data_IF_418863635719
#
_entry.id   IF_418863635719
#
_cell.length_a   1.000
_cell.length_b   1.000
_cell.length_c   1.000
_cell.angle_alpha   90.00
_cell.angle_beta   90.00
_cell.angle_gamma   90.00
#
_symmetry.space_group_name_H-M   'P 1'
#
loop_
_entity.id
_entity.type
_entity.pdbx_description
1 polymer ?
#
# COMPACT_ATOMS: atom_id res chain seq x y z
N UNK A 1 -12.98 32.65 0.27
CA UNK A 1 -12.89 31.35 0.98
C UNK A 1 -12.44 29.99 0.24
N UNK A 2 -11.20 29.79 0.16
CA UNK A 2 -10.58 28.95 -0.81
C UNK A 2 -9.62 27.76 -0.08
N UNK A 3 -9.32 27.51 0.68
CA UNK A 3 -8.63 26.62 1.54
C UNK A 3 -8.90 26.44 2.69
N UNK A 4 -9.16 27.24 3.68
CA UNK A 4 -9.61 26.73 4.84
C UNK A 4 -11.48 26.03 5.31
N UNK A 5 -11.83 25.77 3.80
CA UNK A 5 -13.38 24.92 3.97
C UNK A 5 -13.01 23.36 3.51
N UNK A 6 -11.59 23.05 2.31
CA UNK A 6 -11.14 22.01 2.31
C UNK A 6 -10.93 21.42 3.67
N UNK A 7 -10.15 22.48 4.12
CA UNK A 7 -8.99 22.12 5.19
C UNK A 7 -9.85 21.64 6.53
N UNK A 8 -11.03 22.30 6.43
CA UNK A 8 -12.46 21.98 7.72
C UNK A 8 -12.40 20.75 7.36
N UNK A 9 -13.34 20.29 6.05
CA UNK A 9 -13.86 19.37 5.25
C UNK A 9 -12.61 18.30 5.69
N UNK A 10 -11.45 18.11 5.44
CA UNK A 10 -10.56 17.09 5.52
C UNK A 10 -10.21 16.62 7.01
N UNK A 11 -9.87 17.72 7.75
CA UNK A 11 -10.02 17.37 9.00
C UNK A 11 -11.04 17.12 9.90
N UNK A 12 -12.39 17.54 9.53
CA UNK A 12 -13.49 16.95 9.92
C UNK A 12 -13.48 15.20 9.60
N UNK A 13 -13.18 14.70 9.00
CA UNK A 13 -13.08 13.73 7.71
C UNK A 13 -12.22 12.59 8.60
N UNK A 14 -10.94 13.55 9.07
CA UNK A 14 -9.89 12.70 9.97
C UNK A 14 -10.24 12.19 11.12
N UNK A 15 -11.32 13.06 12.07
CA UNK A 15 -12.04 12.64 13.24
C UNK A 15 -13.03 11.89 13.14
N UNK A 16 -13.52 11.02 12.09
CA UNK A 16 -14.39 10.65 12.36
C UNK A 16 -14.18 8.78 12.06
N UNK A 17 -14.42 8.02 13.16
CA UNK A 17 -13.93 6.96 13.25
C UNK A 17 -14.91 6.05 12.38
N UNK A 18 -15.15 6.32 11.28
CA UNK A 18 -15.61 5.83 10.00
C UNK A 18 -17.37 4.94 10.23
N UNK A 19 -18.14 5.58 11.67
CA UNK A 19 -19.28 5.11 12.15
C UNK A 19 -20.22 6.22 11.93
N UNK A 20 -20.20 7.33 11.51
CA UNK A 20 -21.01 8.81 11.58
C UNK A 20 -20.95 9.43 10.18
N UNK A 21 -21.02 8.97 9.43
CA UNK A 21 -20.80 10.29 7.84
C UNK A 21 -21.46 11.56 7.55
N UNK A 22 -22.58 11.72 8.18
CA UNK A 22 -23.44 13.05 8.36
C UNK A 22 -22.83 14.20 8.46
N UNK A 23 -21.83 14.66 8.98
CA UNK A 23 -20.90 15.61 8.59
C UNK A 23 -20.25 16.31 7.34
N UNK A 24 -20.33 14.85 6.81
CA UNK A 24 -19.25 15.42 5.53
C UNK A 24 -20.91 15.53 4.64
N UNK A 25 -21.60 14.51 5.03
CA UNK A 25 -22.58 14.38 4.02
C UNK A 25 -23.42 15.82 4.08
N UNK A 26 -23.35 16.69 4.94
CA UNK A 26 -23.96 18.08 5.11
C UNK A 26 -22.91 19.12 4.38
N UNK A 27 -21.43 18.75 4.71
CA UNK A 27 -20.43 19.98 4.40
C UNK A 27 -20.70 19.94 2.78
N UNK A 28 -20.89 18.70 2.07
CA UNK A 28 -21.16 18.17 0.97
C UNK A 28 -22.37 19.11 0.65
N UNK A 29 -23.60 18.62 0.89
CA UNK A 29 -24.60 19.42 0.69
C UNK A 29 -24.57 20.90 0.87
N UNK A 30 -23.65 21.51 1.78
CA UNK A 30 -23.59 23.43 1.66
C UNK A 30 -22.55 23.32 0.82
N UNK A 31 -21.64 22.70 0.21
CA UNK A 31 -20.62 22.89 -1.06
C UNK A 31 -21.67 23.35 -1.72
N UNK A 32 -22.30 22.14 -2.38
CA UNK A 32 -22.95 21.51 -3.82
C UNK A 32 -23.99 23.11 -3.54
N UNK A 33 -24.19 24.06 -2.53
CA UNK A 33 -25.12 25.55 -3.01
C UNK A 33 -24.30 26.26 -4.22
N UNK A 34 -23.04 26.06 -3.83
CA UNK A 34 -22.26 26.62 -4.64
C UNK A 34 -21.48 26.15 -6.08
N UNK A 35 -22.36 26.10 -6.54
CA UNK A 35 -22.19 24.93 -8.15
C UNK A 35 -20.46 25.25 -8.42
N UNK A 36 -19.79 26.85 -8.65
CA UNK A 36 -18.60 26.90 -9.29
C UNK A 36 -17.51 26.99 -8.21
N UNK A 37 -17.63 26.44 -6.83
CA UNK A 37 -16.63 26.55 -6.10
C UNK A 37 -16.48 24.78 -5.55
N UNK A 38 -18.11 23.65 -5.60
CA UNK A 38 -17.75 22.72 -5.49
C UNK A 38 -17.60 22.08 -6.59
N UNK A 39 -17.21 22.16 -8.22
CA UNK A 39 -16.21 21.50 -9.15
C UNK A 39 -14.84 21.75 -8.69
N UNK A 40 -14.45 22.31 -8.21
CA UNK A 40 -13.03 22.86 -7.65
C UNK A 40 -12.56 22.33 -6.64
N UNK A 41 -13.43 21.93 -5.47
CA UNK A 41 -13.20 21.56 -4.13
C UNK A 41 -13.74 20.16 -3.81
N UNK A 42 -14.40 19.78 -5.11
CA UNK A 42 -14.40 18.20 -4.87
C UNK A 42 -13.28 17.17 -5.66
N UNK A 43 -12.78 18.08 -6.14
CA UNK A 43 -11.32 16.85 -6.87
C UNK A 43 -10.08 17.02 -5.17
N UNK A 44 -10.11 18.63 -5.06
CA UNK A 44 -9.01 18.15 -3.50
C UNK A 44 -9.92 17.28 -2.42
N UNK A 45 -11.09 17.25 -2.43
CA UNK A 45 -11.36 16.14 -1.50
C UNK A 45 -11.32 14.99 -1.46
N UNK A 46 -11.05 15.02 -2.78
CA UNK A 46 -11.10 13.20 -3.20
C UNK A 46 -9.68 12.85 -3.44
N UNK A 47 -8.70 14.05 -3.31
CA UNK A 47 -7.42 13.91 -3.52
C UNK A 47 -6.52 13.84 -2.41
N UNK A 48 -7.39 14.45 -1.38
CA UNK A 48 -6.94 14.85 0.05
C UNK A 48 -7.54 13.65 1.02
N UNK A 49 -8.68 12.57 1.15
CA UNK A 49 -8.86 12.11 2.02
C UNK A 49 -8.92 10.50 1.89
N UNK A 50 -8.60 9.90 2.91
CA UNK A 50 -8.51 8.58 2.45
C UNK A 50 -9.88 7.76 2.89
N UNK A 51 -10.56 7.66 1.76
CA UNK A 51 -11.83 6.67 1.62
C UNK A 51 -12.00 5.74 2.76
N UNK A 52 -10.94 5.03 2.64
CA UNK A 52 -11.11 4.02 3.73
C UNK A 52 -11.33 3.99 4.93
N UNK A 53 -10.82 4.95 5.00
CA UNK A 53 -10.38 5.47 7.00
C UNK A 53 -12.50 5.75 7.19
N UNK A 54 -13.19 6.25 6.05
CA UNK A 54 -14.71 6.86 6.45
C UNK A 54 -15.54 5.25 6.60
N UNK A 55 -14.87 4.36 6.60
CA UNK A 55 -15.55 2.82 6.56
C UNK A 55 -16.07 2.06 5.20
N UNK A 56 -15.36 2.94 3.78
CA UNK A 56 -15.54 2.68 2.37
C UNK A 56 -14.45 1.20 2.35
N UNK A 57 -14.89 0.36 2.60
CA UNK A 57 -14.03 -1.12 2.42
C UNK A 57 -14.10 -1.61 1.17
N UNK A 58 -13.02 -2.10 0.46
CA UNK A 58 -12.48 -2.40 -0.43
C UNK A 58 -12.19 -2.07 -1.90
N UNK A 59 -13.09 -0.69 -1.55
CA UNK A 59 -11.99 0.60 -3.07
C UNK A 59 -11.82 1.45 -2.85
N UNK A 60 -10.28 1.36 -3.12
CA UNK A 60 -9.01 2.71 -3.07
C UNK A 60 -9.50 3.98 -4.14
N UNK A 61 -10.55 4.07 -4.58
CA UNK A 61 -10.66 3.93 -5.73
C UNK A 61 -12.79 4.76 -5.95
N UNK A 62 -12.95 5.17 -4.70
CA UNK A 62 -14.47 5.85 -4.80
C UNK A 62 -14.29 7.35 -4.56
N UNK A 63 -14.86 7.73 -5.26
CA UNK A 63 -14.98 9.63 -5.23
C UNK A 63 -16.20 10.25 -4.89
N UNK A 64 -16.23 11.03 -3.75
CA UNK A 64 -17.16 11.87 -3.56
C UNK A 64 -18.23 12.59 -5.25
N UNK A 65 -19.23 12.58 -5.23
CA UNK A 65 -19.24 12.93 -6.10
C UNK A 65 -20.58 14.33 -5.84
N UNK A 66 -21.13 13.85 -4.66
CA UNK A 66 -22.36 15.06 -4.30
C UNK A 66 -23.13 14.40 -2.64
N UNK A 67 -24.39 15.42 -2.41
CA UNK A 67 -24.90 14.38 -1.63
C UNK A 67 -26.22 15.63 -1.67
N UNK A 68 -27.39 14.43 -1.27
CA UNK A 68 -28.78 14.93 -1.18
C UNK A 68 -29.48 14.17 -0.38
N UNK A 69 -30.33 15.13 0.31
CA UNK A 69 -30.69 14.67 1.78
C UNK A 69 -30.61 13.82 2.68
N UNK A 70 -28.94 13.96 3.08
CA UNK A 70 -28.85 13.24 4.00
C UNK A 70 -28.10 12.10 3.44
N UNK A 71 -27.65 12.08 2.06
CA UNK A 71 -27.30 10.79 1.87
C UNK A 71 -26.40 11.58 0.95
N UNK A 72 -24.99 10.35 0.68
CA UNK A 72 -24.07 10.55 -0.16
C UNK A 72 -24.10 9.67 -1.55
N UNK A 73 -23.65 10.94 -2.15
CA UNK A 73 -23.48 10.19 -3.89
C UNK A 73 -22.03 10.04 -3.77
N UNK A 74 -21.84 8.59 -3.93
CA UNK A 74 -20.14 8.25 -4.27
C UNK A 74 -20.36 7.76 -5.63
N UNK A 75 -19.05 7.86 -6.58
CA UNK A 75 -18.86 7.01 -7.54
C UNK A 75 -17.75 6.19 -7.55
N UNK A 76 -17.36 5.16 -8.03
CA UNK A 76 -16.07 4.85 -8.18
C UNK A 76 -14.87 5.39 -9.28
N UNK A 77 -13.81 5.27 -9.26
CA UNK A 77 -12.81 5.95 -9.91
C UNK A 77 -12.83 5.63 -11.26
N UNK A 78 -13.23 4.43 -11.25
CA UNK A 78 -13.50 3.80 -13.34
C UNK A 78 -14.71 4.28 -13.63
N UNK A 79 -15.62 5.33 -12.91
CA UNK A 79 -16.97 5.67 -12.97
C UNK A 79 -18.29 4.87 -13.06
N UNK A 80 -17.84 3.67 -12.92
CA UNK A 80 -18.53 2.50 -13.28
C UNK A 80 -19.89 2.06 -12.25
N UNK A 81 -19.83 2.36 -11.30
CA UNK A 81 -20.96 2.34 -9.95
C UNK A 81 -21.03 3.85 -9.54
N UNK A 82 -22.07 3.95 -9.58
CA UNK A 82 -22.70 5.54 -8.40
C UNK A 82 -23.77 4.94 -7.52
N UNK A 83 -22.98 4.95 -6.22
CA UNK A 83 -23.59 4.78 -4.82
C UNK A 83 -24.18 5.56 -4.55
N UNK A 84 -25.09 5.63 -3.69
CA UNK A 84 -25.94 6.73 -3.04
C UNK A 84 -26.15 5.88 -1.67
N UNK A 85 -25.46 6.47 -0.66
CA UNK A 85 -25.30 6.20 0.78
C UNK A 85 -25.80 6.64 1.81
N UNK A 86 -26.26 6.01 2.56
CA UNK A 86 -26.98 6.20 4.02
C UNK A 86 -26.21 7.40 5.03
N UNK A 87 -26.23 8.89 4.46
CA UNK A 87 -25.22 9.92 5.32
C UNK A 87 -24.91 9.54 7.06
N UNK A 88 -25.39 9.01 7.63
CA UNK A 88 -25.68 8.29 8.83
C UNK A 88 -24.71 7.56 9.10
N UNK A 89 -25.20 6.12 8.10
CA UNK A 89 -24.82 4.80 8.69
C UNK A 89 -23.54 4.49 7.96
N UNK A 90 -23.27 5.40 6.33
CA UNK A 90 -22.12 4.77 5.13
C UNK A 90 -22.57 3.25 4.74
N UNK A 91 -23.82 3.25 4.93
CA UNK A 91 -24.60 1.59 4.43
C UNK A 91 -24.75 2.38 2.69
N UNK A 92 -24.77 1.35 1.81
CA UNK A 92 -25.42 1.45 0.59
C UNK A 92 -26.57 1.20 0.46
N UNK A 93 -27.66 2.58 0.19
CA UNK A 93 -28.72 2.95 0.08
C UNK A 93 -29.21 2.24 -1.40
N UNK A 94 -28.62 2.71 -2.25
CA UNK A 94 -28.95 2.26 -3.84
C UNK A 94 -27.66 2.28 -4.85
N UNK A 95 -27.27 1.00 -5.10
CA UNK A 95 -26.72 1.48 -6.34
C UNK A 95 -26.84 1.52 -8.06
N UNK A 96 -26.44 2.05 -8.59
CA UNK A 96 -26.71 2.57 -9.86
C UNK A 96 -25.12 2.32 -10.67
N UNK A 97 -25.52 1.11 -11.64
CA UNK A 97 -24.41 1.32 -12.43
C UNK A 97 -24.40 2.01 -13.73
N UNK A 98 -23.74 3.05 -14.35
CA UNK A 98 -24.14 3.06 -15.27
C UNK A 98 -23.56 2.48 -16.98
N UNK A 99 -24.57 2.64 -17.75
CA UNK A 99 -25.03 1.99 -18.78
C UNK A 99 -23.91 1.89 -19.86
N UNK A 100 -22.86 3.11 -19.53
CA UNK A 100 -21.55 3.29 -20.48
C UNK A 100 -20.17 2.10 -20.51
N UNK A 101 -20.84 0.94 -19.67
CA UNK A 101 -20.18 -0.14 -19.57
C UNK A 101 -20.95 -1.51 -19.07
N UNK A 102 -21.18 -1.78 -20.03
CA UNK A 102 -21.87 -3.53 -20.25
C UNK A 102 -20.75 -4.34 -19.78
N UNK A 103 -21.04 -4.79 -18.36
CA UNK A 103 -20.06 -5.34 -17.31
C UNK A 103 -20.99 -6.35 -16.53
N UNK A 104 -20.96 -7.58 -16.64
CA UNK A 104 -21.41 -8.75 -15.59
C UNK A 104 -21.74 -8.24 -14.09
N UNK A 105 -22.57 -8.46 -13.39
CA UNK A 105 -22.59 -7.63 -11.95
C UNK A 105 -21.80 -7.99 -11.11
N UNK A 106 -20.28 -8.38 -11.42
CA UNK A 106 -18.84 -8.19 -10.38
C UNK A 106 -17.86 -7.17 -11.32
N UNK A 107 -17.91 -6.15 -11.92
CA UNK A 107 -17.02 -5.58 -12.38
C UNK A 107 -16.18 -6.57 -13.69
N UNK A 108 -16.22 -7.40 -13.66
CA UNK A 108 -15.15 -8.22 -14.49
C UNK A 108 -14.78 -7.73 -15.77
N UNK A 109 -13.53 -7.41 -15.81
CA UNK A 109 -12.48 -7.16 -16.75
C UNK A 109 -12.76 -7.84 -17.93
N UNK A 110 -12.96 -7.57 -19.70
CA UNK A 110 -12.95 -8.72 -20.42
C UNK A 110 -11.85 -8.71 -20.73
N UNK A 111 -11.17 -9.91 -20.32
CA UNK A 111 -9.85 -10.44 -20.75
C UNK A 111 -9.36 -11.47 -21.15
N UNK A 112 -8.99 -11.87 -22.43
CA UNK A 112 -9.02 -12.67 -23.35
C UNK A 112 -7.73 -13.08 -23.21
N UNK A 113 -7.46 -14.69 -22.84
CA UNK A 113 -6.78 -15.11 -23.05
C UNK A 113 -6.22 -15.72 -24.44
N UNK A 114 -4.72 -15.60 -24.35
CA UNK A 114 -4.06 -15.82 -25.38
C UNK A 114 -3.93 -17.29 -25.65
N UNK A 115 -4.01 -18.48 -24.67
CA UNK A 115 -3.37 -19.61 -25.32
C UNK A 115 -1.41 -19.73 -24.51
N UNK A 116 -1.06 -18.93 -24.92
CA UNK A 116 0.55 -18.90 -24.77
C UNK A 116 0.97 -17.75 -23.41
N UNK A 117 -0.09 -17.85 -22.64
CA UNK A 117 -0.52 -17.62 -21.41
C UNK A 117 -0.50 -16.10 -20.92
N UNK A 118 -0.28 -15.07 -22.74
CA UNK A 118 -0.74 -13.73 -22.23
C UNK A 118 -2.41 -13.47 -22.14
N UNK A 119 -2.34 -11.97 -21.93
CA UNK A 119 -3.99 -11.97 -22.05
C UNK A 119 -4.52 -10.32 -22.69
N UNK A 120 -5.25 -10.94 -23.55
CA UNK A 120 -5.40 -9.38 -24.38
C UNK A 120 -6.45 -8.29 -23.67
N UNK A 121 -6.32 -7.21 -23.58
CA UNK A 121 -6.95 -6.40 -23.19
C UNK A 121 -7.36 -4.97 -23.76
N UNK A 122 -8.65 -4.50 -23.95
CA UNK A 122 -9.19 -3.17 -24.42
C UNK A 122 -9.22 -2.13 -23.32
N UNK A 123 -8.29 -0.83 -23.04
CA UNK A 123 -8.55 -0.49 -22.18
C UNK A 123 -9.86 0.74 -22.80
N UNK A 124 -10.22 0.83 -21.11
CA UNK A 124 -11.52 1.01 -20.96
C UNK A 124 -11.33 3.20 -20.31
N UNK A 125 -12.46 3.78 -20.38
CA UNK A 125 -12.74 4.99 -19.79
C UNK A 125 -12.40 4.91 -18.21
N UNK A 126 -11.58 5.62 -17.80
CA UNK A 126 -10.76 5.65 -16.17
C UNK A 126 -9.95 4.82 -15.93
N UNK A 127 -9.34 3.81 -16.76
CA UNK A 127 -8.76 2.59 -16.58
C UNK A 127 -7.18 3.02 -16.35
N UNK A 128 -5.78 2.73 -15.32
CA UNK A 128 -4.97 2.90 -15.11
C UNK A 128 -4.31 1.52 -15.41
N UNK A 129 -2.81 1.83 -16.12
CA UNK A 129 -2.24 0.31 -16.26
C UNK A 129 -2.60 -0.57 -14.38
N UNK A 130 -1.90 0.20 -13.62
CA UNK A 130 -1.75 -0.03 -12.13
C UNK A 130 -2.98 -0.67 -11.94
N UNK A 131 -4.60 -0.20 -12.47
CA UNK A 131 -5.51 -0.87 -12.40
C UNK A 131 -5.93 -2.11 -12.49
N UNK A 132 -5.02 -1.89 -14.14
CA UNK A 132 -5.63 -3.67 -14.79
C UNK A 132 -4.75 -4.18 -14.41
N UNK A 133 -3.11 -4.35 -13.96
CA UNK A 133 -1.88 -4.81 -13.03
C UNK A 133 -2.72 -5.79 -12.28
N UNK A 134 -2.92 -4.98 -11.03
CA UNK A 134 -4.12 -5.17 -9.93
C UNK A 134 -4.96 -6.11 -10.32
N UNK A 135 -5.50 -5.80 -11.11
CA UNK A 135 -6.96 -6.83 -11.41
C UNK A 135 -6.89 -8.53 -11.81
N UNK A 136 -5.42 -8.32 -13.21
CA UNK A 136 -5.21 -9.29 -13.64
C UNK A 136 -4.26 -10.09 -11.99
N UNK A 137 -3.47 -9.76 -11.74
CA UNK A 137 -2.96 -10.62 -11.09
C UNK A 137 -3.54 -11.00 -9.77
N UNK A 138 -4.58 -10.01 -9.26
CA UNK A 138 -5.95 -10.84 -8.42
C UNK A 138 -6.30 -11.92 -8.52
N UNK A 139 -6.92 -11.84 -10.15
CA UNK A 139 -7.73 -12.84 -11.06
C UNK A 139 -6.71 -13.92 -11.16
N UNK A 140 -5.10 -13.95 -11.39
CA UNK A 140 -4.14 -15.06 -11.53
C UNK A 140 -3.66 -16.10 -10.01
N UNK A 141 -4.03 -14.99 -8.81
CA UNK A 141 -3.08 -15.26 -7.90
C UNK A 141 -3.85 -16.11 -6.90
N UNK A 142 -5.42 -15.57 -6.97
CA UNK A 142 -6.71 -15.11 -6.17
C UNK A 142 -6.17 -14.38 -4.70
N UNK A 143 -5.06 -13.65 -4.18
CA UNK A 143 -5.01 -12.54 -3.41
C UNK A 143 -4.82 -11.51 -3.70
N UNK A 144 -4.99 -10.39 -2.94
CA UNK A 144 -4.76 -9.20 -3.28
C UNK A 144 -3.11 -8.95 -3.54
N UNK A 145 -2.74 -8.44 -4.81
CA UNK A 145 -1.34 -8.21 -4.91
C UNK A 145 -0.87 -7.27 -4.21
N UNK A 146 0.73 -7.12 -4.09
CA UNK A 146 1.44 -6.11 -3.32
C UNK A 146 1.76 -5.21 -4.27
N UNK A 147 1.98 -3.66 -3.57
CA UNK A 147 2.69 -2.96 -4.82
C UNK A 147 3.63 -2.83 -5.29
N UNK A 148 4.44 -4.18 -4.73
CA UNK A 148 5.23 -3.93 -5.67
C UNK A 148 5.29 -5.13 -7.07
N UNK A 149 4.02 -6.14 -6.90
CA UNK A 149 3.58 -6.53 -8.04
C UNK A 149 3.18 -6.40 -8.59
N UNK A 150 2.44 -5.11 -8.68
CA UNK A 150 2.02 -4.49 -9.68
C UNK A 150 2.65 -3.50 -10.02
N UNK A 151 3.92 -2.84 -9.50
CA UNK A 151 4.61 -1.91 -10.20
C UNK A 151 5.70 -2.84 -11.46
N UNK A 152 5.92 -4.06 -10.84
CA UNK A 152 6.79 -4.79 -11.79
C UNK A 152 5.79 -5.35 -13.04
N UNK A 153 4.06 -5.71 -12.73
CA UNK A 153 3.67 -5.94 -13.84
C UNK A 153 3.01 -4.69 -14.94
N UNK A 154 3.00 -3.89 -14.09
CA UNK A 154 2.89 -2.06 -15.10
C UNK A 154 4.07 -2.14 -16.10
N UNK A 155 4.99 -2.31 -15.59
CA UNK A 155 6.57 -2.58 -15.97
C UNK A 155 6.38 -3.55 -17.48
N UNK A 156 6.42 -4.43 -16.97
CA UNK A 156 5.85 -5.19 -18.20
C UNK A 156 5.20 -5.52 -19.41
N UNK A 157 3.93 -5.11 -18.38
CA UNK A 157 2.77 -4.45 -19.60
C UNK A 157 3.40 -3.48 -20.91
N UNK A 158 4.06 -1.89 -20.04
CA UNK A 158 4.72 -1.00 -20.71
C UNK A 158 5.60 -1.98 -21.75
N UNK A 159 6.49 -2.73 -21.33
CA UNK A 159 7.61 -3.34 -22.25
C UNK A 159 6.74 -4.37 -23.56
N UNK A 160 5.89 -5.23 -23.13
CA UNK A 160 5.02 -5.83 -24.03
C UNK A 160 4.29 -5.08 -24.98
N UNK A 161 4.05 -4.00 -24.19
CA UNK A 161 2.99 -3.00 -25.87
C UNK A 161 4.30 -1.97 -26.12
N UNK A 162 5.11 -1.85 -25.80
CA UNK A 162 6.31 -0.68 -26.31
C UNK A 162 5.77 0.58 -25.93
N UNK A 163 5.09 0.70 -24.81
CA UNK A 163 4.53 2.20 -24.49
C UNK A 163 5.75 3.32 -23.96
N UNK A 164 5.65 4.41 -24.52
CA UNK A 164 6.69 5.21 -23.96
C UNK A 164 6.51 5.81 -22.75
N UNK A 165 5.39 5.79 -22.39
CA UNK A 165 4.59 5.94 -21.25
C UNK A 165 3.51 5.39 -20.48
N UNK A 166 3.83 4.89 -19.43
CA UNK A 166 3.01 3.81 -19.01
C UNK A 166 1.89 5.00 -17.98
N UNK A 167 2.07 5.67 -17.67
CA UNK A 167 1.19 6.58 -17.51
C UNK A 167 -0.11 7.13 -18.40
N UNK A 168 0.68 7.23 -19.82
CA UNK A 168 -0.12 7.98 -20.70
C UNK A 168 -0.72 6.75 -21.57
N UNK A 169 -1.80 5.63 -21.31
CA UNK A 169 -2.78 4.98 -21.84
C UNK A 169 -3.68 5.74 -22.74
N UNK A 170 -3.90 4.86 -23.83
CA UNK A 170 -5.27 5.78 -24.93
C UNK A 170 -6.20 4.68 -24.42
N UNK A 171 -7.52 5.21 -24.30
CA UNK A 171 -8.72 4.46 -24.17
C UNK A 171 -9.22 3.71 -25.33
N UNK A 172 -9.49 2.57 -25.83
CA UNK A 172 -9.86 2.22 -26.52
C UNK A 172 -8.39 1.46 -27.38
N UNK A 173 -7.38 1.50 -26.47
CA UNK A 173 -6.36 0.57 -27.23
C UNK A 173 -6.09 -0.64 -26.73
N UNK A 174 -6.06 -1.41 -27.61
CA UNK A 174 -5.74 -3.18 -27.00
C UNK A 174 -4.13 -2.95 -26.86
N UNK A 175 -4.14 -4.20 -25.64
CA UNK A 175 -2.69 -4.30 -25.16
C UNK A 175 -2.55 -5.42 -24.58
N UNK A 176 -1.01 -6.32 -24.50
CA UNK A 176 -0.84 -7.45 -24.24
C UNK A 176 -0.97 -7.50 -22.70
N UNK A 177 -1.30 -8.10 -21.88
CA UNK A 177 -0.64 -8.08 -20.22
C UNK A 177 0.29 -9.61 -20.41
N UNK A 178 1.16 -9.47 -20.10
CA UNK A 178 1.90 -11.23 -19.90
C UNK A 178 1.97 -11.09 -18.88
N UNK A 179 1.52 -13.09 -18.82
CA UNK A 179 1.34 -13.79 -17.42
C UNK A 179 2.63 -13.34 -16.47
N UNK A 180 2.16 -13.91 -15.19
CA UNK A 180 3.20 -14.06 -14.18
C UNK A 180 4.40 -14.97 -14.59
N UNK A 181 3.72 -16.02 -15.21
CA UNK A 181 4.64 -16.98 -15.43
C UNK A 181 5.44 -16.84 -16.34
N UNK A 182 5.31 -16.16 -16.92
CA UNK A 182 6.56 -15.71 -17.97
C UNK A 182 7.51 -14.47 -17.43
N UNK A 183 7.31 -13.88 -16.08
CA UNK A 183 8.03 -12.93 -15.75
C UNK A 183 9.85 -14.05 -15.66
N UNK A 184 8.66 -15.10 -14.85
CA UNK A 184 10.33 -16.19 -14.18
C UNK A 184 10.70 -17.13 -15.53
N UNK A 185 10.79 -16.39 -16.85
CA UNK A 185 11.60 -16.93 -17.92
C UNK A 185 12.46 -15.88 -18.43
N UNK A 186 13.54 -15.64 -17.69
CA UNK A 186 14.48 -14.65 -18.76
C UNK A 186 14.83 -15.28 -20.24
N UNK A 187 15.38 -14.05 -20.57
CA UNK A 187 14.94 -14.41 -22.68
C UNK A 187 16.17 -15.31 -22.69
N UNK A 188 16.12 -16.61 -22.77
CA UNK A 188 17.00 -17.15 -23.30
C UNK A 188 16.32 -18.04 -24.34
N UNK A 189 16.16 -16.80 -25.46
CA UNK A 189 15.98 -18.07 -26.99
C UNK A 189 15.77 -16.69 -27.90
N UNK A 190 16.41 -15.97 -28.16
CA UNK A 190 16.28 -14.78 -29.49
C UNK A 190 17.64 -15.65 -29.45
N UNK A 191 18.24 -17.13 -30.43
CA UNK A 191 19.16 -16.81 -30.99
C UNK A 191 18.65 -17.52 -32.60
N UNK A 192 18.62 -16.48 -33.66
CA UNK A 192 18.27 -17.21 -34.88
C UNK A 192 19.14 -17.73 -35.36
N UNK A 193 18.30 -18.54 -35.68
CA UNK A 193 19.04 -20.04 -37.04
C UNK A 193 20.00 -19.69 -37.81
N UNK A 194 20.88 -20.22 -38.00
CA UNK A 194 21.47 -20.99 -39.32
C UNK A 194 22.40 -22.38 -39.32
N UNK A 195 21.68 -22.84 -40.92
CA UNK A 195 21.64 -24.57 -40.89
C UNK A 195 22.57 -25.08 -40.10
N UNK A 196 22.62 -26.44 -40.23
CA UNK A 196 23.27 -27.76 -40.79
C UNK A 196 22.23 -28.94 -40.76
N UNK A 197 22.24 -29.56 -41.50
CA UNK A 197 21.77 -31.18 -41.22
C UNK A 197 22.64 -32.23 -41.42
N UNK A 198 22.33 -33.29 -40.70
CA UNK A 198 24.02 -34.04 -40.71
C UNK A 198 24.38 -34.94 -39.13
N UNK A 199 23.87 -36.22 -39.29
CA UNK A 199 24.49 -37.32 -38.50
C UNK A 199 23.96 -37.58 -37.25
N UNK A 200 22.93 -38.35 -37.13
CA UNK A 200 23.04 -39.08 -36.03
C UNK A 200 24.45 -39.75 -36.35
N UNK A 201 24.73 -40.29 -34.80
CA UNK A 201 24.44 -41.69 -34.46
C UNK A 201 24.17 -42.22 -32.99
N UNK A 202 23.78 -43.53 -32.59
CA UNK A 202 23.86 -44.63 -31.86
C UNK A 202 23.19 -44.43 -30.37
N UNK A 203 22.51 -45.26 -29.68
CA UNK A 203 21.85 -45.15 -28.21
C UNK A 203 23.54 -45.77 -27.50
N UNK A 204 23.78 -45.59 -26.25
CA UNK A 204 23.79 -46.78 -25.43
C UNK A 204 23.33 -45.76 -24.05
N UNK A 205 23.02 -46.68 -22.81
CA UNK A 205 23.26 -46.64 -21.93
C UNK A 205 23.15 -45.36 -20.70
N UNK A 206 22.33 -44.86 -19.96
CA UNK A 206 22.59 -44.57 -18.84
C UNK A 206 21.16 -45.26 -17.90
N UNK A 207 21.20 -46.14 -17.33
CA UNK A 207 19.94 -46.59 -16.05
C UNK A 207 20.43 -45.56 -14.96
N UNK A 208 19.16 -44.68 -14.05
CA UNK A 208 19.26 -44.32 -12.67
C UNK A 208 18.57 -45.48 -11.81
N UNK A 209 19.78 -45.82 -10.97
CA UNK A 209 19.55 -46.64 -9.52
C UNK A 209 18.48 -46.50 -9.07
N UNK A 210 17.22 -47.02 -8.89
CA UNK A 210 16.80 -47.79 -7.82
C UNK A 210 17.24 -48.07 -6.65
N UNK A 211 16.94 -47.87 -5.38
CA UNK A 211 16.77 -48.45 -4.25
C UNK A 211 15.26 -47.84 -3.03
N UNK A 212 14.94 -49.29 -2.48
CA UNK A 212 13.70 -49.09 -2.10
C UNK A 212 13.89 -48.45 -0.70
N UNK A 213 12.53 -48.83 0.15
CA UNK A 213 12.93 -48.59 1.56
C UNK A 213 11.17 -47.60 2.20
N UNK A 214 9.89 -48.13 1.76
CA UNK A 214 8.84 -47.79 2.38
C UNK A 214 8.83 -48.43 3.73
N UNK A 215 8.24 -47.25 4.85
CA UNK A 215 7.48 -47.83 6.04
C UNK A 215 6.42 -46.25 6.15
N UNK A 216 5.22 -46.85 6.00
CA UNK A 216 3.99 -46.48 6.73
C UNK A 216 3.35 -47.32 6.86
N UNK A 217 2.52 -47.25 7.99
CA UNK A 217 1.84 -45.91 8.43
C UNK A 217 1.49 -45.78 9.69
N UNK A 218 1.05 -44.37 10.49
CA UNK A 218 0.46 -44.36 11.75
C UNK A 218 0.34 -42.90 12.39
N UNK A 219 -0.81 -42.32 12.43
CA UNK A 219 -1.79 -41.56 13.06
C UNK A 219 -1.43 -40.40 13.30
N UNK A 220 -2.35 -38.77 12.84
CA UNK A 220 -2.85 -38.22 13.91
C UNK A 220 -2.36 -37.49 14.87
N UNK A 221 -2.29 -36.12 14.75
CA UNK A 221 -2.69 -35.22 15.84
C UNK A 221 -2.88 -33.97 15.22
N UNK A 222 -3.81 -33.49 14.94
CA UNK A 222 -3.98 -31.86 14.19
C UNK A 222 -3.00 -30.70 15.64
N UNK A 223 -2.52 -29.93 15.10
CA UNK A 223 -1.81 -28.95 15.57
C UNK A 223 -2.12 -27.59 14.63
N UNK A 224 -3.46 -27.07 15.34
CA UNK A 224 -4.15 -26.18 14.45
C UNK A 224 -2.97 -24.60 14.85
N UNK A 225 -2.08 -24.11 14.01
CA UNK A 225 -1.35 -22.86 14.33
C UNK A 225 -2.40 -22.00 14.69
N UNK A 226 -2.32 -21.02 16.09
CA UNK A 226 -2.90 -20.11 16.44
C UNK A 226 -1.97 -18.74 16.25
N UNK A 227 -2.38 -18.11 15.61
CA UNK A 227 -1.74 -16.80 15.45
C UNK A 227 -2.18 -16.04 16.35
N UNK A 228 -1.52 -15.68 17.93
CA UNK A 228 -2.13 -14.85 18.63
C UNK A 228 -0.51 -13.74 19.02
N UNK A 229 -1.30 -12.71 18.56
CA UNK A 229 -1.38 -11.48 19.04
C UNK A 229 -1.44 -11.33 20.74
N UNK A 230 -0.04 -11.18 21.41
CA UNK A 230 -0.02 -10.49 23.11
C UNK A 230 -0.11 -9.54 23.20
N UNK A 231 -1.19 -9.21 23.06
CA UNK A 231 -1.27 -7.55 23.32
C UNK A 231 -1.39 -7.53 25.10
N UNK A 232 -0.44 -7.13 26.05
CA UNK A 232 -0.22 -6.53 27.15
C UNK A 232 -1.08 -5.34 27.45
N UNK A 233 -2.03 -5.26 27.29
CA UNK A 233 -3.21 -4.02 28.16
C UNK A 233 -2.68 -3.75 29.39
N UNK A 234 -1.77 -3.25 29.91
CA UNK A 234 -1.80 -2.83 31.42
C UNK A 234 -2.53 -1.31 31.15
N UNK A 235 -3.23 -1.59 32.03
CA UNK A 235 -4.38 -0.22 32.81
C UNK A 235 -3.52 -0.39 33.74
N UNK A 236 -2.69 1.55 34.04
CA UNK A 236 -2.42 1.65 35.40
C UNK A 236 -3.42 2.81 35.76
N UNK A 237 -3.24 3.52 37.04
CA UNK A 237 -4.29 4.17 37.84
C UNK A 237 -3.60 5.85 37.25
N UNK A 238 -5.16 6.44 37.52
CA UNK A 238 -4.82 7.50 36.67
C UNK A 238 -4.07 8.90 37.29
N UNK A 239 -3.21 9.09 36.04
CA UNK A 239 -2.23 10.22 36.58
C UNK A 239 -0.99 9.61 35.92
N UNK A 240 -0.95 8.48 34.80
CA UNK A 240 0.14 7.46 34.60
C UNK A 240 -0.16 7.82 33.04
N UNK A 241 1.12 8.03 32.15
CA UNK A 241 0.97 8.04 30.41
C UNK A 241 0.70 6.12 30.16
N UNK A 242 -0.02 6.40 28.69
CA UNK A 242 -0.25 4.93 28.52
C UNK A 242 1.13 4.59 27.63
N UNK A 243 1.71 3.42 27.75
CA UNK A 243 2.63 2.95 27.56
C UNK A 243 2.27 1.85 26.59
N UNK A 244 2.57 1.94 25.04
CA UNK A 244 2.44 0.27 24.52
C UNK A 244 3.67 0.19 24.12
N UNK A 245 3.32 -1.20 24.23
CA UNK A 245 4.78 -1.88 24.07
C UNK A 245 4.62 -3.12 22.74
N UNK A 246 5.31 -3.36 21.91
CA UNK A 246 4.62 -4.25 20.66
C UNK A 246 6.08 -5.09 20.04
N UNK A 247 6.10 -6.64 20.10
CA UNK A 247 6.79 -7.42 19.40
C UNK A 247 6.25 -7.44 17.96
N UNK A 248 6.93 -6.64 17.04
CA UNK A 248 6.39 -7.35 15.94
C UNK A 248 7.60 -6.75 15.00
N UNK A 249 7.43 -7.46 13.56
CA UNK A 249 8.17 -7.51 12.28
C UNK A 249 8.00 -5.47 12.32
N UNK A 250 8.65 -4.31 12.01
CA UNK A 250 8.24 -3.20 11.92
C UNK A 250 7.96 -3.20 10.43
N UNK A 251 6.99 -2.91 9.78
CA UNK A 251 6.45 -2.03 8.57
C UNK A 251 6.00 -1.03 8.27
N UNK A 252 6.11 0.11 9.16
CA UNK A 252 5.78 1.61 8.91
C UNK A 252 7.14 2.69 9.03
N UNK A 253 6.83 2.99 7.51
CA UNK A 253 7.75 3.87 6.73
C UNK A 253 8.40 3.19 5.66
N UNK A 254 8.89 4.28 4.66
CA UNK A 254 9.56 4.16 3.46
C UNK A 254 11.21 3.78 4.16
N UNK A 255 11.74 2.36 4.72
CA UNK A 255 12.57 2.26 5.53
C UNK A 255 12.98 0.73 4.48
N UNK A 256 13.98 0.66 3.83
CA UNK A 256 13.76 -0.97 3.26
C UNK A 256 15.11 -1.48 4.55
N UNK A 257 14.86 -2.56 4.79
CA UNK A 257 15.33 -3.39 5.19
C UNK A 257 15.70 -4.65 4.99
N UNK A 258 17.29 -5.11 5.13
CA UNK A 258 18.01 -6.20 4.24
C UNK A 258 17.58 -7.63 4.70
N UNK A 259 17.63 -7.65 6.37
CA UNK A 259 16.62 -9.17 6.97
C UNK A 259 16.14 -8.79 8.45
N UNK A 260 15.01 -8.96 8.85
CA UNK A 260 14.12 -8.57 9.79
C UNK A 260 15.04 -8.74 11.19
N UNK A 261 15.71 -8.29 11.90
CA UNK A 261 15.78 -8.18 13.37
C UNK A 261 14.56 -8.37 14.02
N UNK A 262 14.01 -8.84 15.34
CA UNK A 262 13.00 -8.43 15.68
C UNK A 262 12.92 -7.03 16.50
N UNK A 263 12.39 -6.35 16.95
CA UNK A 263 12.36 -4.99 17.48
C UNK A 263 11.27 -4.81 18.22
N UNK A 264 11.46 -3.92 19.24
CA UNK A 264 10.84 -3.60 19.96
C UNK A 264 10.39 -2.30 19.86
N UNK A 265 9.33 -2.18 19.89
CA UNK A 265 8.62 -0.54 19.33
C UNK A 265 7.71 -0.49 20.74
N UNK A 266 7.73 0.95 21.23
CA UNK A 266 7.17 1.51 22.68
C UNK A 266 6.79 3.16 21.78
N UNK A 267 5.61 2.92 21.53
CA UNK A 267 4.82 4.67 21.58
C UNK A 267 4.00 5.31 22.67
N UNK A 268 3.86 6.30 22.58
CA UNK A 268 3.42 7.04 23.72
C UNK A 268 2.51 8.35 22.83
N UNK A 269 0.97 7.96 23.23
CA UNK A 269 -0.16 8.49 22.52
C UNK A 269 -0.13 9.78 22.97
N UNK A 270 -0.67 11.62 22.75
CA UNK A 270 -1.12 11.66 23.44
C UNK A 270 -2.84 11.73 23.75
N UNK A 271 -3.11 11.60 24.67
CA UNK A 271 -4.92 11.18 25.50
C UNK A 271 -5.89 11.94 24.57
N UNK A 272 -5.78 13.36 24.40
CA UNK A 272 -6.37 14.17 24.05
C UNK A 272 -6.51 14.24 22.60
N UNK A 273 -5.66 14.24 21.93
CA UNK A 273 -5.41 13.85 20.28
C UNK A 273 -5.63 12.71 19.54
N UNK A 274 -4.81 11.88 20.38
CA UNK A 274 -4.82 9.91 20.14
C UNK A 274 -3.44 10.53 19.04
N UNK A 275 -3.09 11.34 19.23
CA UNK A 275 -2.08 11.36 17.89
C UNK A 275 -0.31 10.69 19.03
N UNK A 276 0.81 10.55 18.01
CA UNK A 276 1.95 9.35 18.46
C UNK A 276 3.08 10.61 18.72
N UNK A 277 2.89 11.07 20.19
CA UNK A 277 4.14 12.41 20.30
C UNK A 277 5.93 11.52 20.90
N UNK A 278 5.82 10.49 21.10
CA UNK A 278 6.77 9.58 20.97
C UNK A 278 6.60 8.29 20.98
N UNK A 279 7.65 7.33 20.08
CA UNK A 279 7.98 6.57 19.47
C UNK A 279 10.17 6.35 19.34
N UNK A 280 9.50 5.03 20.51
CA UNK A 280 10.99 4.31 20.81
C UNK A 280 11.25 3.05 19.96
N UNK A 281 11.79 2.51 18.84
CA UNK A 281 12.13 1.35 18.04
C UNK A 281 13.65 0.68 18.37
N UNK A 282 13.92 -0.11 19.31
CA UNK A 282 15.57 -1.13 19.48
C UNK A 282 15.17 -2.30 18.23
N UNK A 283 16.45 -2.61 17.86
CA UNK A 283 16.41 -3.83 16.90
C UNK A 283 17.74 -4.35 18.21
N UNK A 284 17.20 -5.71 18.33
CA UNK A 284 17.87 -6.69 19.05
C UNK A 284 19.23 -7.35 17.74
N UNK A 285 19.93 -7.60 18.15
CA UNK A 285 21.45 -8.01 17.17
C UNK A 285 22.05 -7.05 16.41
N UNK A 286 22.51 -7.21 15.99
CA UNK A 286 23.89 -6.31 14.97
C UNK A 286 23.20 -4.98 14.30
N UNK A 287 22.03 -4.50 14.70
CA UNK A 287 20.88 -3.45 14.51
C UNK A 287 20.50 -3.57 13.02
N UNK A 288 19.94 -2.41 12.06
CA UNK A 288 19.84 -2.20 10.95
C UNK A 288 20.58 -1.31 10.20
N UNK A 289 20.92 -1.29 8.63
CA UNK A 289 21.74 -0.49 8.20
C UNK A 289 19.36 0.47 7.44
N UNK A 290 20.18 1.72 7.76
CA UNK A 290 19.00 2.69 6.93
C UNK A 290 19.50 3.92 6.49
N UNK A 291 18.79 4.19 5.19
CA UNK A 291 19.05 5.19 4.70
C UNK A 291 18.02 6.23 5.05
N UNK A 292 18.44 7.47 5.17
CA UNK A 292 18.02 8.82 5.21
C UNK A 292 18.13 9.90 4.10
N UNK A 293 17.22 10.25 3.84
CA UNK A 293 17.60 11.58 2.55
C UNK A 293 17.13 12.76 3.26
N UNK A 294 18.48 13.84 2.94
CA UNK A 294 18.22 15.03 3.35
C UNK A 294 18.15 15.72 1.81
N UNK A 295 18.34 17.38 1.68
CA UNK A 295 18.49 17.92 0.94
C UNK A 295 19.85 18.13 0.51
N UNK A 296 20.79 17.40 0.64
CA UNK A 296 22.57 17.26 0.24
C UNK A 296 21.92 15.77 -0.22
N UNK A 297 21.65 14.80 0.14
CA UNK A 297 21.21 13.55 -0.15
C UNK A 297 20.93 12.60 0.35
N UNK A 298 21.42 11.41 0.35
CA UNK A 298 21.03 10.18 0.69
C UNK A 298 22.39 9.79 1.55
N UNK A 299 22.04 9.59 3.25
CA UNK A 299 23.37 9.25 3.98
C UNK A 299 22.50 8.12 3.88
N UNK A 300 23.64 7.01 4.63
CA UNK A 300 23.47 5.45 5.11
C UNK A 300 23.97 5.57 6.39
N UNK A 301 23.05 5.16 7.16
CA UNK A 301 23.32 5.14 8.56
C UNK A 301 23.83 3.18 8.99
N UNK A 302 24.59 2.65 9.32
CA UNK A 302 24.46 1.08 9.39
C UNK A 302 24.61 0.66 10.80
N UNK A 303 24.36 -0.62 11.32
CA UNK A 303 23.83 -1.07 12.31
C UNK A 303 23.27 -0.49 13.57
N UNK A 304 21.78 0.88 13.17
CA UNK A 304 21.49 1.01 13.82
C UNK A 304 20.56 0.14 15.03
N UNK A 305 20.59 0.72 16.43
CA UNK A 305 20.37 -0.45 17.36
C UNK A 305 18.90 0.09 18.10
N UNK A 306 18.94 1.62 18.12
CA UNK A 306 17.54 1.87 18.11
C UNK A 306 17.43 3.73 17.74
N UNK A 307 15.77 3.73 17.33
CA UNK A 307 15.82 4.89 16.84
C UNK A 307 14.45 5.98 17.66
N UNK A 308 14.90 6.60 18.70
CA UNK A 308 13.92 7.86 19.55
C UNK A 308 13.65 9.01 18.63
N UNK A 309 12.05 9.07 18.00
CA UNK A 309 11.56 10.04 17.78
C UNK A 309 10.30 10.58 18.95
N UNK A 310 10.49 12.29 18.88
CA UNK A 310 10.00 12.63 19.95
C UNK A 310 9.34 14.25 19.18
N UNK A 311 8.24 14.01 19.06
CA UNK A 311 7.08 15.53 18.65
C UNK A 311 7.09 16.16 19.88
N UNK A 312 7.37 17.71 18.89
CA UNK A 312 7.12 18.62 19.91
C UNK A 312 5.92 18.86 19.48
N UNK A 313 4.86 19.59 20.59
CA UNK A 313 3.58 19.45 20.44
C UNK A 313 3.26 20.89 19.94
N UNK A 314 4.03 21.98 20.27
CA UNK A 314 3.52 23.04 20.08
C UNK A 314 4.03 23.84 17.86
N UNK A 315 4.82 23.11 17.60
CA UNK A 315 5.62 22.95 15.97
C UNK A 315 5.10 21.96 15.46
N UNK A 316 4.62 20.71 16.18
CA UNK A 316 4.49 19.31 15.15
C UNK A 316 5.80 18.99 14.65
N UNK A 317 6.72 19.77 14.93
CA UNK A 317 8.08 19.11 13.96
C UNK A 317 8.80 17.61 15.20
N UNK A 318 9.16 17.07 14.43
CA UNK A 318 9.76 15.52 14.84
C UNK A 318 11.74 15.44 15.30
N UNK A 319 11.85 15.05 16.23
CA UNK A 319 13.78 14.99 16.50
C UNK A 319 13.73 13.76 16.67
N UNK A 320 14.35 12.97 15.67
CA UNK A 320 14.88 11.55 16.05
C UNK A 320 16.09 11.49 16.25
N UNK A 321 16.54 10.34 17.52
CA UNK A 321 17.62 10.19 17.55
C UNK A 321 17.89 8.81 17.43
N UNK A 322 19.38 8.55 16.42
CA UNK A 322 19.17 7.17 16.42
C UNK A 322 20.97 7.05 16.90
N UNK A 323 21.22 5.49 17.28
CA UNK A 323 21.89 5.05 18.22
C UNK A 323 22.35 4.16 16.92
N UNK A 324 23.96 3.91 16.50
CA UNK A 324 24.24 3.14 15.61
C UNK A 324 25.23 2.21 16.28
N UNK A 325 26.13 0.85 15.26
CA UNK A 325 26.33 -0.13 16.18
C UNK A 325 27.87 0.37 16.75
N UNK A 326 28.07 1.81 16.01
CA UNK A 326 29.46 2.03 15.97
C UNK A 326 29.61 3.15 17.15
N UNK A 327 28.83 3.38 17.89
CA UNK A 327 28.11 4.25 19.12
C UNK A 327 28.50 5.87 18.90
N UNK A 328 28.06 6.24 17.70
CA UNK A 328 27.62 7.48 16.92
C UNK A 328 25.82 7.22 17.25
N UNK A 329 25.42 8.89 17.93
CA UNK A 329 24.39 9.24 17.82
C UNK A 329 23.93 10.44 17.01
N UNK A 330 23.04 10.08 15.49
CA UNK A 330 22.83 10.82 15.15
C UNK A 330 21.22 11.32 15.70
N UNK A 331 21.32 12.79 15.65
CA UNK A 331 20.06 13.60 16.36
C UNK A 331 19.36 13.76 14.88
N UNK A 332 17.98 13.97 14.06
CA UNK A 332 17.87 14.48 12.62
C UNK A 332 16.16 15.23 13.38
N UNK A 333 16.87 16.49 13.14
CA UNK A 333 15.21 17.43 13.04
C UNK A 333 14.58 17.39 11.20
N UNK A 334 13.01 17.22 11.85
CA UNK A 334 11.91 16.84 10.85
C UNK A 334 10.98 17.90 10.90
N UNK A 335 10.38 18.47 9.87
CA UNK A 335 9.25 19.17 9.99
C UNK A 335 7.90 18.03 10.05
N UNK A 336 6.29 19.07 10.35
CA UNK A 336 5.53 18.03 10.48
C UNK A 336 5.12 17.76 8.73
N UNK A 337 5.62 18.35 7.66
CA UNK A 337 5.98 17.36 6.53
C UNK A 337 7.01 15.87 5.81
N UNK A 338 8.00 15.58 7.50
CA UNK A 338 8.68 14.70 7.44
C UNK A 338 10.11 14.91 6.62
N UNK A 339 9.95 16.14 6.06
CA UNK A 339 11.06 16.72 5.33
C UNK A 339 12.17 16.90 6.42
N UNK A 340 13.37 16.62 6.43
CA UNK A 340 14.68 16.77 7.05
C UNK A 340 15.33 18.29 7.33
N UNK A 341 15.16 18.84 8.24
CA UNK A 341 15.45 20.37 8.61
C UNK A 341 16.93 20.55 9.57
N UNK A 342 17.31 19.42 9.59
CA UNK A 342 18.77 19.42 10.68
C UNK A 342 19.23 18.39 10.90
N UNK A 343 20.81 17.77 11.06
CA UNK A 343 21.19 16.99 10.99
C UNK A 343 22.56 17.16 11.86
N UNK A 344 22.78 16.70 13.28
CA UNK A 344 23.68 16.42 13.71
C UNK A 344 24.31 14.87 14.40
N UNK A 345 25.53 14.90 14.16
CA UNK A 345 26.39 13.90 14.48
C UNK A 345 26.84 13.68 16.11
N UNK A 346 26.68 13.25 17.04
CA UNK A 346 27.34 12.94 18.24
C UNK A 346 28.26 12.01 18.48
N UNK A 347 29.11 11.72 19.27
CA UNK A 347 30.36 10.54 19.96
C UNK A 347 29.64 10.34 20.71
N UNK A 348 28.98 9.13 21.34
CA UNK A 348 29.14 8.73 22.81
C UNK A 348 30.16 8.78 23.47
N UNK A 349 30.22 9.90 24.21
CA UNK A 349 31.50 9.60 25.13
C UNK A 349 31.19 8.50 25.96
N UNK A 350 32.25 7.69 26.30
CA UNK A 350 32.11 6.48 26.96
C UNK A 350 32.41 6.84 27.89
N UNK A 351 31.60 6.83 29.26
CA UNK A 351 31.48 7.26 30.90
C UNK A 351 32.07 6.15 31.27
#
# INVERSE_FOLDING_TARGET
MRNQEVDRVATALERTDGRDISAITRQVEEMQRNPASWARERQAINDRVDMRRLGFAGNDDIQIMGANNGQLITRSSDGRSEQVRDGRTGAVVSERRTPEGRVTPNGERDFRDQGDGSTRYTIRPGDTLSHIARQRLRAETGSEPSLRDIHEQVQAIGQANRLRDTNNVRVGTEITIPSIRDRARPEASRGVGDTNPGLAPSAENYHPMRLPGQVEPGRENGARWREGERTNDYTAPAGERNVRTYDAPVRNGTYVFSSPPTAQVMQETDRRTGEIVRSNVRYSGEGIDMSVRDQYGTRQLQGVRSAETVMDPRTGNYTTTIATGDGNNHVIATDRTGRVTGWVTRRQEQR
#
